data_IF_177434025656
#
_entry.id   IF_177434025656
#
_cell.length_a   1.000
_cell.length_b   1.000
_cell.length_c   1.000
_cell.angle_alpha   90.00
_cell.angle_beta   90.00
_cell.angle_gamma   90.00
#
_symmetry.space_group_name_H-M   'P 1'
#
loop_
_entity.id
_entity.type
_entity.pdbx_description
1 polymer ?
#
# COMPACT_ATOMS: atom_id res chain seq x y z
N UNK A 1 -49.87 2.93 12.99
CA UNK A 1 -49.33 2.99 11.74
C UNK A 1 -48.67 2.27 11.56
N UNK A 2 -48.96 0.41 11.29
CA UNK A 2 -48.09 -0.72 11.20
C UNK A 2 -47.43 -0.40 9.72
N UNK A 3 -46.06 -0.53 10.44
CA UNK A 3 -44.55 -0.62 9.73
C UNK A 3 -44.60 -1.99 9.59
N UNK A 4 -45.14 -3.04 8.67
CA UNK A 4 -44.54 -4.13 8.01
C UNK A 4 -43.91 -3.64 7.30
N UNK A 5 -42.29 -4.14 7.11
CA UNK A 5 -41.66 -3.86 6.88
C UNK A 5 -41.30 -5.11 5.67
N UNK A 6 -41.57 -5.25 4.18
CA UNK A 6 -41.53 -6.61 3.53
C UNK A 6 -40.29 -7.32 3.93
N UNK A 7 -40.01 -8.52 3.72
CA UNK A 7 -38.31 -9.09 3.53
C UNK A 7 -37.54 -8.83 2.73
N UNK A 8 -36.68 -7.63 2.69
CA UNK A 8 -35.67 -7.44 1.77
C UNK A 8 -35.66 -8.61 0.68
N UNK A 9 -35.67 -8.74 -0.53
CA UNK A 9 -35.46 -9.93 -1.49
C UNK A 9 -34.20 -9.88 -2.11
N UNK A 10 -32.96 -9.21 -1.80
CA UNK A 10 -31.70 -9.10 -1.94
C UNK A 10 -30.78 -8.78 -1.37
N UNK A 11 -29.45 -9.25 -1.18
CA UNK A 11 -28.67 -8.79 -0.14
C UNK A 11 -28.57 -7.47 -0.67
N UNK A 12 -27.73 -7.08 -1.77
CA UNK A 12 -27.45 -5.63 -2.45
C UNK A 12 -28.24 -4.72 -1.51
N UNK A 13 -30.08 -5.02 -1.61
CA UNK A 13 -31.00 -3.75 -1.29
C UNK A 13 -30.72 -3.72 0.35
N UNK A 14 -29.98 -4.40 1.07
CA UNK A 14 -29.61 -4.74 2.17
C UNK A 14 -28.51 -3.64 3.13
N UNK A 15 -27.55 -3.63 2.05
CA UNK A 15 -26.45 -2.77 2.65
C UNK A 15 -26.93 -1.25 2.21
N UNK A 16 -27.47 -1.26 1.11
CA UNK A 16 -28.16 0.09 0.65
C UNK A 16 -29.49 0.74 1.85
N UNK A 17 -30.08 -0.18 2.12
CA UNK A 17 -31.15 0.33 2.41
C UNK A 17 -30.44 0.17 4.28
N UNK A 18 -28.97 0.34 4.80
CA UNK A 18 -28.95 0.43 5.62
C UNK A 18 -27.78 1.57 5.58
N UNK A 19 -27.67 1.87 4.61
CA UNK A 19 -26.72 3.32 4.26
C UNK A 19 -27.52 4.70 4.93
N UNK A 20 -26.44 5.82 5.54
CA UNK A 20 -27.19 6.92 6.18
C UNK A 20 -27.69 7.76 5.17
N UNK A 21 -27.18 7.74 4.44
CA UNK A 21 -28.05 8.81 3.24
C UNK A 21 -28.96 8.69 3.15
N UNK A 22 -29.87 7.73 3.42
CA UNK A 22 -31.13 6.98 3.05
C UNK A 22 -32.32 7.46 4.57
N UNK A 23 -31.62 8.32 5.82
CA UNK A 23 -31.91 8.35 6.50
C UNK A 23 -31.72 9.98 7.19
N UNK A 24 -32.66 10.25 7.99
CA UNK A 24 -32.52 11.58 8.28
C UNK A 24 -31.52 12.09 9.19
N UNK A 25 -30.97 13.60 8.65
CA UNK A 25 -29.37 13.41 9.26
C UNK A 25 -29.80 13.90 11.01
N UNK A 26 -31.19 14.27 11.77
CA UNK A 26 -30.98 14.57 13.02
C UNK A 26 -31.49 12.87 13.39
N UNK A 27 -31.67 11.94 12.75
CA UNK A 27 -31.51 10.61 12.99
C UNK A 27 -30.70 10.26 14.54
N UNK A 28 -31.27 9.59 15.33
CA UNK A 28 -30.22 8.57 16.60
C UNK A 28 -29.77 7.92 15.58
N UNK A 29 -29.58 7.44 14.95
CA UNK A 29 -28.91 6.65 14.00
C UNK A 29 -27.53 7.72 13.42
N UNK A 30 -27.89 8.57 12.70
CA UNK A 30 -26.46 9.45 11.98
C UNK A 30 -26.15 9.66 13.82
N UNK A 31 -26.95 10.04 14.88
CA UNK A 31 -25.98 10.84 15.95
C UNK A 31 -24.75 9.72 16.59
N UNK A 32 -25.19 8.51 16.49
CA UNK A 32 -24.39 7.41 16.77
C UNK A 32 -23.08 7.06 16.03
N UNK A 33 -22.64 7.08 14.61
CA UNK A 33 -21.75 7.41 13.85
C UNK A 33 -21.21 8.67 13.66
N UNK A 34 -21.97 10.16 13.99
CA UNK A 34 -21.13 11.34 14.16
C UNK A 34 -20.06 10.94 15.87
N UNK A 35 -20.97 10.50 16.76
CA UNK A 35 -20.14 10.47 17.80
C UNK A 35 -19.21 9.44 17.73
N UNK A 36 -19.07 8.11 17.11
CA UNK A 36 -17.98 7.37 16.71
C UNK A 36 -17.02 8.21 16.24
N UNK A 37 -17.49 8.61 14.93
CA UNK A 37 -16.52 9.87 14.09
C UNK A 37 -15.41 10.35 15.00
N UNK A 38 -15.81 11.53 16.38
CA UNK A 38 -15.44 12.00 16.96
C UNK A 38 -14.61 11.32 17.79
N UNK A 39 -15.47 10.34 18.36
CA UNK A 39 -14.36 9.62 19.66
C UNK A 39 -12.92 8.82 18.70
N UNK A 40 -13.10 8.32 17.37
CA UNK A 40 -12.01 7.78 16.63
C UNK A 40 -10.75 9.25 16.51
N UNK A 41 -11.30 10.12 16.30
CA UNK A 41 -11.00 11.46 16.23
C UNK A 41 -10.16 11.49 17.45
N UNK A 42 -10.55 11.68 18.59
CA UNK A 42 -10.13 12.24 19.64
C UNK A 42 -8.74 10.71 20.30
N UNK A 43 -9.21 9.75 19.71
CA UNK A 43 -8.13 8.47 19.99
C UNK A 43 -6.35 8.59 18.85
N UNK A 44 -6.60 9.97 18.03
CA UNK A 44 -5.53 9.80 17.53
C UNK A 44 -5.16 11.62 17.59
N UNK A 45 -5.48 12.40 18.68
CA UNK A 45 -4.91 13.82 18.81
C UNK A 45 -3.57 13.93 18.79
N UNK A 46 -2.84 13.11 18.81
CA UNK A 46 -1.19 13.22 18.66
C UNK A 46 -0.81 12.92 17.54
N UNK A 47 -1.21 12.06 16.70
CA UNK A 47 -0.77 11.89 15.02
C UNK A 47 -1.89 11.81 14.15
N UNK A 48 -1.59 12.04 13.05
CA UNK A 48 -2.45 11.99 11.84
C UNK A 48 -2.64 10.65 11.68
N UNK A 49 -4.22 10.19 12.05
CA UNK A 49 -4.73 9.17 11.25
C UNK A 49 -4.76 8.72 10.42
N UNK A 50 -4.42 7.94 9.85
CA UNK A 50 -4.92 7.50 8.24
C UNK A 50 -5.71 6.52 8.02
N UNK A 51 -5.42 5.42 9.03
CA UNK A 51 -6.05 3.79 7.89
C UNK A 51 -6.51 3.31 9.51
N UNK A 52 -8.25 2.76 9.59
CA UNK A 52 -8.90 1.93 10.41
C UNK A 52 -8.89 0.27 10.06
N UNK A 53 -8.81 -0.48 11.12
CA UNK A 53 -9.13 -1.78 10.35
C UNK A 53 -10.62 -1.88 11.45
N UNK A 54 -12.11 -2.37 10.50
CA UNK A 54 -12.70 -2.65 11.37
C UNK A 54 -13.11 -4.32 11.04
N UNK A 55 -13.08 -4.83 12.58
CA UNK A 55 -13.24 -6.44 12.54
C UNK A 55 -14.02 -6.82 13.63
N UNK A 56 -14.64 -8.00 14.02
CA UNK A 56 -15.48 -8.32 14.73
C UNK A 56 -14.97 -10.18 15.17
N UNK A 57 -15.22 -10.21 16.32
CA UNK A 57 -15.64 -12.07 16.69
C UNK A 57 -15.78 -12.80 16.11
N UNK A 58 -17.23 -12.84 15.38
CA UNK A 58 -18.05 -13.77 14.72
C UNK A 58 -18.50 -12.79 13.53
N UNK A 59 -19.54 -13.34 12.53
CA UNK A 59 -19.94 -12.89 11.11
C UNK A 59 -21.53 -12.66 11.91
N UNK A 60 -21.78 -11.74 11.03
CA UNK A 60 -23.43 -11.18 11.12
C UNK A 60 -23.23 -9.83 12.32
N UNK A 61 -22.41 -9.63 12.86
CA UNK A 61 -22.22 -8.61 13.96
C UNK A 61 -22.57 -6.91 13.53
N UNK A 62 -22.16 -6.99 11.25
CA UNK A 62 -22.50 -5.67 10.77
C UNK A 62 -21.41 -4.81 10.93
N UNK A 63 -20.03 -5.24 10.83
CA UNK A 63 -18.56 -4.77 10.13
C UNK A 63 -18.98 -3.59 9.19
N UNK A 64 -19.29 -4.34 7.65
CA UNK A 64 -19.71 -3.24 6.70
C UNK A 64 -20.72 -2.74 6.75
N UNK A 65 -21.58 -2.83 7.51
CA UNK A 65 -22.87 -1.56 7.53
C UNK A 65 -21.92 -0.52 8.32
N UNK A 66 -21.10 -0.86 9.43
CA UNK A 66 -20.74 0.01 10.42
C UNK A 66 -19.72 0.80 9.35
N UNK A 67 -18.40 0.26 8.49
CA UNK A 67 -17.99 0.83 7.63
C UNK A 67 -18.60 1.79 6.49
N UNK A 68 -19.09 1.47 5.80
CA UNK A 68 -20.18 2.10 5.16
C UNK A 68 -20.61 3.48 5.89
N UNK A 69 -21.01 3.19 6.86
CA UNK A 69 -21.57 4.54 7.61
C UNK A 69 -20.59 5.79 8.45
N UNK A 70 -19.59 4.76 9.05
CA UNK A 70 -18.53 5.69 9.70
C UNK A 70 -17.96 6.29 8.29
N UNK A 71 -17.78 5.54 7.37
CA UNK A 71 -16.82 6.32 5.84
C UNK A 71 -17.43 7.24 5.64
N UNK A 72 -18.96 7.26 4.94
CA UNK A 72 -19.95 8.53 4.97
C UNK A 72 -19.71 9.55 6.05
N UNK A 73 -19.99 9.38 7.07
CA UNK A 73 -20.09 10.19 8.55
C UNK A 73 -18.47 10.66 8.28
N UNK A 74 -17.50 10.63 7.92
CA UNK A 74 -16.12 11.00 7.89
C UNK A 74 -16.00 11.90 6.65
N UNK A 75 -16.36 11.35 5.45
CA UNK A 75 -16.63 11.88 4.19
C UNK A 75 -17.31 13.26 4.43
N UNK A 76 -18.37 13.60 5.00
CA UNK A 76 -19.49 14.27 5.32
C UNK A 76 -18.72 15.35 5.78
N UNK A 77 -17.33 15.18 6.41
CA UNK A 77 -16.69 16.25 7.28
C UNK A 77 -15.59 16.76 6.19
N UNK A 78 -15.58 16.99 5.00
CA UNK A 78 -14.98 16.90 3.80
C UNK A 78 -13.32 16.19 3.63
N UNK A 79 -13.23 15.44 4.72
CA UNK A 79 -12.21 14.22 4.13
C UNK A 79 -12.25 13.75 3.31
N UNK A 80 -11.14 13.02 2.63
CA UNK A 80 -11.10 11.72 1.30
C UNK A 80 -10.93 10.40 2.24
N UNK A 81 -12.04 9.72 1.79
CA UNK A 81 -12.07 8.81 2.60
C UNK A 81 -12.21 7.30 1.20
N UNK A 82 -11.30 6.43 1.65
CA UNK A 82 -11.46 5.27 1.13
C UNK A 82 -12.15 3.79 1.75
N UNK A 83 -12.87 3.56 1.31
CA UNK A 83 -13.28 2.01 2.06
C UNK A 83 -12.63 1.12 0.90
N UNK A 84 -12.26 -0.09 1.94
CA UNK A 84 -11.38 -0.99 1.11
C UNK A 84 -11.92 -2.87 1.83
N UNK A 85 -12.51 -3.51 0.96
CA UNK A 85 -13.19 -4.37 0.97
C UNK A 85 -12.00 -5.79 1.04
N UNK A 86 -11.43 -5.66 2.17
CA UNK A 86 -10.55 -6.78 2.68
C UNK A 86 -11.09 -7.99 2.73
N UNK A 87 -12.79 -8.47 3.06
CA UNK A 87 -13.51 -10.05 3.38
C UNK A 87 -13.08 -10.68 2.10
N UNK A 88 -12.45 -11.32 1.34
CA UNK A 88 -11.79 -11.72 0.01
C UNK A 88 -12.60 -12.93 0.65
N UNK A 89 -13.13 -13.33 1.80
CA UNK A 89 -14.14 -14.53 1.55
C UNK A 89 -15.34 -14.51 1.51
N UNK A 90 -16.54 -12.91 1.82
CA UNK A 90 -17.51 -12.75 2.31
C UNK A 90 -17.34 -11.50 2.02
N UNK A 91 -17.13 -11.19 0.33
CA UNK A 91 -17.39 -9.50 -0.12
C UNK A 91 -18.83 -9.01 -0.58
N UNK A 92 -19.00 -8.01 1.23
CA UNK A 92 -20.38 -7.57 1.09
C UNK A 92 -20.54 -5.87 0.79
N UNK A 93 -19.00 -5.22 0.93
CA UNK A 93 -18.92 -4.15 0.80
C UNK A 93 -19.30 -3.50 -0.17
N UNK A 94 -18.50 -4.75 -1.58
CA UNK A 94 -18.24 -4.46 -2.92
C UNK A 94 -19.63 -4.66 -3.38
N UNK A 95 -20.64 -4.74 -2.77
CA UNK A 95 -22.25 -4.56 -3.31
C UNK A 95 -22.67 -3.06 -3.79
N UNK A 96 -21.73 -2.30 -2.36
CA UNK A 96 -22.33 -0.80 -2.58
C UNK A 96 -21.47 -0.37 -4.53
N UNK A 97 -20.94 -0.95 -5.17
CA UNK A 97 -20.46 -1.01 -6.35
C UNK A 97 -21.26 -2.09 -7.35
N UNK A 98 -22.60 -1.65 -8.05
CA UNK A 98 -23.26 -2.95 -8.63
C UNK A 98 -22.81 -3.17 -10.30
N UNK A 99 -21.67 -2.21 -10.72
CA UNK A 99 -20.62 -2.70 -12.19
C UNK A 99 -19.67 -3.98 -11.12
N UNK A 100 -19.93 -4.68 -11.24
CA UNK A 100 -19.18 -5.68 -10.84
C UNK A 100 -17.78 -6.31 -11.76
N UNK A 101 -17.54 -5.35 -12.95
CA UNK A 101 -16.50 -5.82 -13.57
C UNK A 101 -15.32 -4.55 -13.47
N UNK A 102 -14.95 -4.74 -12.35
CA UNK A 102 -13.07 -4.16 -11.81
C UNK A 102 -12.78 -5.51 -11.13
N UNK A 103 -11.56 -4.96 -11.60
CA UNK A 103 -10.36 -5.55 -11.29
C UNK A 103 -10.34 -6.15 -9.58
N UNK A 104 -10.67 -4.90 -9.02
CA UNK A 104 -10.44 -4.63 -7.37
C UNK A 104 -9.40 -4.99 -6.62
N UNK A 105 -9.62 -5.35 -5.66
CA UNK A 105 -8.24 -5.48 -5.05
C UNK A 105 -7.32 -6.99 -5.11
N UNK A 106 -8.04 -7.90 -5.66
CA UNK A 106 -7.40 -9.13 -5.69
C UNK A 106 -7.22 -9.02 -7.07
N UNK A 107 -7.48 -8.55 -7.74
CA UNK A 107 -6.52 -8.38 -9.52
C UNK A 107 -5.71 -7.47 -9.10
N UNK A 108 -5.80 -6.55 -8.95
CA UNK A 108 -4.30 -5.29 -8.48
C UNK A 108 -3.23 -6.41 -7.78
N UNK A 109 -3.45 -7.20 -6.65
CA UNK A 109 -2.51 -7.63 -6.02
C UNK A 109 -1.89 -9.09 -6.59
N UNK A 110 -3.06 -9.86 -7.06
CA UNK A 110 -2.82 -10.94 -7.98
C UNK A 110 -2.02 -10.87 -9.68
N UNK A 111 -3.29 -10.08 -10.35
CA UNK A 111 -2.75 -10.29 -11.67
C UNK A 111 -1.92 -8.90 -12.33
N UNK A 112 -2.00 -7.83 -11.53
CA UNK A 112 -1.19 -6.17 -12.03
C UNK A 112 0.37 -6.56 -11.74
N UNK A 113 0.23 -6.82 -9.99
CA UNK A 113 1.82 -6.67 -9.20
C UNK A 113 2.23 -8.28 -9.55
N UNK A 114 1.52 -9.02 -10.24
CA UNK A 114 1.77 -10.25 -10.77
C UNK A 114 2.13 -10.51 -12.04
N UNK A 115 1.89 -10.05 -13.28
CA UNK A 115 2.14 -9.73 -14.11
C UNK A 115 3.53 -9.97 -14.44
N UNK A 116 4.16 -10.64 -15.75
CA UNK A 116 5.48 -10.53 -16.13
C UNK A 116 5.56 -9.13 -16.88
N UNK A 117 7.08 -9.01 -16.59
CA UNK A 117 7.03 -7.45 -17.06
C UNK A 117 8.45 -8.21 -17.82
N UNK A 118 8.89 -8.03 -19.13
CA UNK A 118 9.59 -8.47 -19.78
C UNK A 118 10.40 -7.32 -21.03
N UNK A 119 9.45 -6.72 -21.49
CA UNK A 119 9.56 -5.12 -22.27
C UNK A 119 8.16 -4.63 -22.48
N UNK A 120 8.44 -2.89 -22.71
CA UNK A 120 7.87 -1.83 -22.85
C UNK A 120 8.58 -0.56 -22.80
N UNK A 121 7.52 0.73 -22.47
CA UNK A 121 8.05 2.08 -22.75
C UNK A 121 8.39 2.33 -21.62
N UNK A 122 9.41 3.42 -21.78
CA UNK A 122 9.30 4.35 -20.31
C UNK A 122 8.03 5.11 -19.86
N UNK A 123 7.94 6.01 -21.34
CA UNK A 123 6.80 6.56 -20.99
C UNK A 123 5.40 6.20 -20.57
N UNK A 124 5.12 4.92 -20.39
CA UNK A 124 3.92 4.20 -19.43
C UNK A 124 4.56 3.72 -18.39
N UNK A 125 6.04 3.17 -17.95
CA UNK A 125 6.30 2.47 -16.81
C UNK A 125 7.03 2.85 -15.84
N UNK A 126 7.61 4.58 -16.23
CA UNK A 126 8.36 5.06 -15.58
C UNK A 126 9.46 3.96 -15.27
N UNK A 127 10.68 4.31 -14.10
CA UNK A 127 11.81 4.00 -14.01
C UNK A 127 11.85 3.09 -12.55
N UNK A 128 10.82 4.24 -11.60
CA UNK A 128 10.56 3.64 -10.35
C UNK A 128 9.68 2.29 -10.33
N UNK A 129 8.46 2.40 -11.27
CA UNK A 129 7.71 1.56 -11.38
C UNK A 129 8.27 0.12 -11.80
N UNK A 130 9.14 0.14 -12.47
CA UNK A 130 9.91 -0.72 -12.59
C UNK A 130 11.05 -1.37 -11.83
N UNK A 131 11.02 -0.50 -11.09
CA UNK A 131 12.03 -1.06 -9.44
C UNK A 131 11.58 -1.45 -8.94
N UNK A 132 9.95 -0.88 -8.43
CA UNK A 132 9.10 -1.69 -7.17
C UNK A 132 8.37 -3.16 -7.71
N UNK A 133 7.82 -3.09 -9.29
CA UNK A 133 7.57 -4.01 -9.95
C UNK A 133 8.38 -5.45 -9.85
N UNK A 134 9.71 -4.84 -9.91
CA UNK A 134 10.72 -6.18 -9.86
C UNK A 134 11.13 -6.42 -8.83
N UNK A 135 10.95 -5.54 -7.58
CA UNK A 135 11.31 -5.87 -6.27
C UNK A 135 10.44 -6.39 -5.47
N UNK A 136 9.02 -6.04 -5.74
CA UNK A 136 8.01 -7.06 -4.94
C UNK A 136 7.71 -8.36 -5.43
N UNK A 137 8.44 -8.94 -6.82
CA UNK A 137 8.38 -10.08 -6.87
C UNK A 137 9.40 -10.89 -6.94
N UNK A 138 10.45 -10.18 -6.26
CA UNK A 138 11.67 -10.96 -5.84
C UNK A 138 12.49 -11.62 -7.44
N UNK A 139 12.49 -10.66 -8.40
CA UNK A 139 13.02 -10.89 -9.86
C UNK A 139 14.42 -11.04 -10.33
N UNK A 140 15.03 -12.01 -10.48
CA UNK A 140 16.90 -12.00 -10.99
C UNK A 140 16.52 -11.79 -12.08
N UNK A 141 17.71 -10.73 -12.63
CA UNK A 141 18.00 -10.82 -14.28
C UNK A 141 18.52 -9.25 -14.17
N UNK A 142 18.48 -9.20 -15.61
CA UNK A 142 19.19 -7.98 -16.32
C UNK A 142 17.87 -7.17 -17.07
N UNK A 143 17.78 -5.72 -16.21
CA UNK A 143 17.05 -4.97 -16.95
C UNK A 143 17.65 -3.76 -17.40
N UNK A 144 17.42 -3.89 -19.26
CA UNK A 144 18.32 -2.97 -19.88
C UNK A 144 17.39 -1.78 -19.93
N UNK A 145 17.91 0.12 -20.04
CA UNK A 145 16.89 0.42 -20.51
C UNK A 145 17.31 1.39 -21.82
N UNK A 146 16.90 1.83 -22.15
CA UNK A 146 17.31 2.81 -23.78
C UNK A 146 16.21 3.69 -24.31
N UNK A 147 17.32 4.97 -24.33
CA UNK A 147 16.54 6.14 -24.66
C UNK A 147 17.18 6.67 -25.58
N UNK A 148 17.11 7.17 -26.84
CA UNK A 148 17.92 7.72 -28.03
C UNK A 148 19.38 7.08 -27.79
N UNK A 149 20.42 7.76 -27.80
CA UNK A 149 21.55 7.49 -27.70
C UNK A 149 22.37 7.06 -26.30
N UNK A 150 21.03 6.97 -25.20
CA UNK A 150 21.71 6.43 -23.68
C UNK A 150 21.34 5.38 -23.54
N UNK A 151 22.05 3.94 -23.02
CA UNK A 151 21.75 2.77 -22.52
C UNK A 151 22.33 2.29 -21.06
N UNK A 152 21.43 2.10 -20.29
CA UNK A 152 21.47 1.39 -19.05
C UNK A 152 21.70 0.41 -18.96
N UNK A 153 22.16 -1.11 -17.98
CA UNK A 153 22.12 -2.42 -17.31
C UNK A 153 22.04 -2.27 -15.92
N UNK A 154 20.93 -2.63 -15.39
CA UNK A 154 20.94 -3.33 -14.35
C UNK A 154 20.35 -4.57 -14.07
N UNK A 155 21.15 -4.88 -12.86
CA UNK A 155 21.30 -6.08 -12.74
C UNK A 155 20.65 -6.38 -11.11
N UNK A 156 19.46 -7.56 -11.32
CA UNK A 156 18.46 -7.31 -10.15
C UNK A 156 18.91 -8.80 -9.50
N UNK A 157 18.81 -9.53 -8.61
CA UNK A 157 18.95 -10.14 -7.48
C UNK A 157 18.12 -10.37 -6.61
N UNK A 158 16.95 -11.57 -6.81
CA UNK A 158 16.02 -11.46 -5.48
C UNK A 158 15.02 -10.28 -5.58
N UNK A 159 15.08 -9.53 -6.59
CA UNK A 159 14.16 -8.45 -6.29
C UNK A 159 15.16 -6.68 -5.85
N UNK A 160 16.38 -6.87 -5.39
CA UNK A 160 17.33 -6.07 -5.30
C UNK A 160 17.97 -5.77 -6.19
N UNK A 161 18.61 -4.33 -6.41
CA UNK A 161 19.92 -3.83 -7.48
C UNK A 161 20.91 -4.20 -6.83
N UNK A 162 21.64 -4.91 -7.70
CA UNK A 162 23.15 -5.01 -7.18
C UNK A 162 23.94 -4.93 -8.27
N UNK A 163 23.63 -4.28 -9.30
CA UNK A 163 24.55 -3.37 -10.11
C UNK A 163 24.01 -2.98 -10.89
N UNK A 164 24.55 -1.11 -11.39
CA UNK A 164 24.26 -0.58 -12.44
C UNK A 164 25.22 -0.24 -13.23
N UNK A 165 25.33 -0.56 -14.89
CA UNK A 165 25.92 0.11 -15.54
C UNK A 165 25.44 0.89 -16.92
N UNK A 166 26.35 1.91 -17.17
CA UNK A 166 25.82 2.93 -18.01
C UNK A 166 26.68 2.65 -19.42
N UNK A 167 25.64 1.87 -20.14
CA UNK A 167 27.12 1.71 -21.65
C UNK A 167 27.75 2.31 -22.26
N UNK A 168 26.53 3.75 -22.29
CA UNK A 168 27.01 4.50 -23.51
C UNK A 168 27.82 6.14 -22.71
N UNK A 169 28.53 5.68 -21.38
CA UNK A 169 29.21 7.03 -20.72
C UNK A 169 30.10 7.65 -21.76
N UNK A 170 30.31 8.68 -21.72
CA UNK A 170 31.35 9.33 -22.54
C UNK A 170 32.40 8.79 -21.88
N UNK A 171 34.00 8.88 -22.57
CA UNK A 171 35.14 8.32 -21.85
C UNK A 171 35.61 9.17 -21.12
N UNK A 172 35.40 10.22 -21.21
CA UNK A 172 35.99 11.11 -19.98
C UNK A 172 35.08 11.27 -18.61
N UNK A 173 33.82 10.25 -18.74
CA UNK A 173 33.14 9.77 -17.33
C UNK A 173 33.59 8.46 -16.94
N UNK A 174 34.10 7.79 -17.84
CA UNK A 174 34.37 6.46 -17.14
C UNK A 174 35.62 6.32 -16.10
N UNK A 175 35.08 5.46 -15.16
CA UNK A 175 35.88 5.08 -13.95
C UNK A 175 37.29 4.95 -14.27
N UNK A 176 37.97 4.12 -15.32
CA UNK A 176 39.17 4.90 -15.71
C UNK A 176 39.83 5.95 -15.40
N UNK A 177 39.16 6.91 -16.43
CA UNK A 177 39.52 8.51 -16.82
C UNK A 177 38.90 9.09 -15.34
N UNK A 178 38.15 8.92 -14.59
CA UNK A 178 38.00 9.89 -13.45
C UNK A 178 39.19 9.30 -12.37
N UNK A 179 39.81 7.89 -12.39
CA UNK A 179 40.60 7.76 -11.74
C UNK A 179 41.70 8.31 -11.96
N UNK A 180 42.56 8.28 -13.23
CA UNK A 180 43.30 9.46 -13.74
C UNK A 180 43.13 10.51 -13.65
N UNK A 181 42.00 11.01 -13.55
CA UNK A 181 42.16 12.72 -13.47
C UNK A 181 41.96 13.30 -12.05
N UNK A 182 41.76 12.39 -11.10
CA UNK A 182 42.20 12.27 -9.58
C UNK A 182 43.23 12.29 -8.57
N UNK A 183 44.40 11.55 -10.10
CA UNK A 183 45.49 11.51 -9.64
C UNK A 183 45.76 9.99 -8.54
N UNK A 184 44.74 9.45 -8.69
CA UNK A 184 45.00 7.35 -8.03
C UNK A 184 45.48 6.72 -9.04
N UNK A 185 45.52 7.15 -10.67
CA UNK A 185 46.06 6.23 -11.14
C UNK A 185 46.94 6.93 -12.52
N UNK A 186 47.97 6.38 -12.77
CA UNK A 186 48.82 6.85 -14.30
C UNK A 186 47.65 6.53 -15.11
N UNK A 187 48.20 7.01 -16.69
CA UNK A 187 47.16 6.62 -17.49
C UNK A 187 47.98 4.99 -18.21
N UNK A 188 49.50 4.87 -17.66
CA UNK A 188 49.91 3.31 -17.86
C UNK A 188 49.14 1.95 -17.54
N UNK A 189 48.88 2.55 -15.52
CA UNK A 189 48.09 1.70 -14.94
C UNK A 189 47.05 1.29 -15.52
N UNK A 190 46.03 2.32 -15.84
CA UNK A 190 44.37 2.73 -15.78
C UNK A 190 44.28 1.66 -17.34
N UNK A 191 45.31 1.45 -18.37
CA UNK A 191 45.56 0.75 -19.63
C UNK A 191 45.85 -0.60 -19.40
N UNK A 192 46.48 -0.57 -18.39
CA UNK A 192 46.93 -2.38 -18.51
C UNK A 192 45.95 -2.60 -17.21
N UNK A 193 45.04 -2.23 -16.91
CA UNK A 193 43.78 -2.81 -16.06
C UNK A 193 42.69 -3.02 -17.03
N UNK A 194 42.54 -2.07 -17.80
CA UNK A 194 41.62 -2.07 -19.09
C UNK A 194 41.66 -3.56 -19.88
N UNK A 195 42.81 -3.43 -20.29
CA UNK A 195 43.54 -4.56 -21.13
C UNK A 195 43.26 -5.77 -19.84
N UNK A 196 43.99 -6.15 -18.93
CA UNK A 196 43.35 -7.10 -17.87
C UNK A 196 41.54 -6.88 -17.85
N UNK A 197 40.91 -6.41 -17.66
CA UNK A 197 39.25 -6.50 -17.75
C UNK A 197 38.95 -7.14 -18.96
N UNK A 198 39.28 -6.53 -20.15
CA UNK A 198 38.84 -7.17 -21.29
C UNK A 198 39.15 -8.48 -21.41
N UNK A 199 40.43 -9.31 -21.03
CA UNK A 199 41.04 -10.53 -20.85
C UNK A 199 40.04 -11.77 -19.85
N UNK A 200 39.56 -10.89 -18.35
CA UNK A 200 39.16 -11.49 -17.55
C UNK A 200 37.51 -11.61 -17.19
N UNK A 201 36.73 -10.45 -18.11
CA UNK A 201 35.42 -10.05 -18.03
C UNK A 201 35.42 -9.52 -16.45
N UNK A 202 36.10 -9.21 -15.56
CA UNK A 202 35.36 -9.05 -14.33
C UNK A 202 35.58 -7.52 -14.15
N UNK A 203 34.81 -7.03 -13.21
CA UNK A 203 34.83 -5.40 -12.84
C UNK A 203 35.69 -4.81 -12.22
N UNK A 204 36.12 -3.45 -13.45
CA UNK A 204 37.21 -2.73 -12.97
C UNK A 204 37.32 -2.44 -12.34
N UNK A 205 36.76 -1.95 -11.01
CA UNK A 205 37.45 -2.18 -9.72
C UNK A 205 37.75 -3.16 -8.68
N UNK A 206 37.24 -4.55 -8.70
CA UNK A 206 38.38 -5.58 -8.75
C UNK A 206 39.66 -5.74 -9.38
N UNK A 207 39.42 -6.03 -10.76
CA UNK A 207 40.96 -5.53 -11.76
C UNK A 207 42.21 -4.80 -10.71
N UNK A 208 41.73 -3.68 -10.44
CA UNK A 208 42.31 -2.65 -9.93
C UNK A 208 43.11 -3.07 -8.58
N UNK A 209 42.11 -3.64 -7.45
CA UNK A 209 42.15 -4.00 -6.45
C UNK A 209 43.33 -4.87 -6.48
N UNK A 210 43.02 -6.15 -7.23
CA UNK A 210 43.71 -6.77 -7.10
C UNK A 210 44.55 -7.32 -8.03
N UNK A 211 45.25 -6.07 -8.65
CA UNK A 211 46.72 -6.10 -9.56
C UNK A 211 47.09 -4.34 -8.14
N UNK A 212 46.49 -4.42 -7.05
CA UNK A 212 47.15 -3.56 -5.92
C UNK A 212 46.93 -1.99 -6.50
N UNK A 213 46.63 -1.87 -7.76
CA UNK A 213 46.87 -0.47 -8.22
C UNK A 213 45.84 0.39 -6.89
N UNK A 214 44.71 0.35 -6.46
CA UNK A 214 44.11 1.32 -6.21
C UNK A 214 43.39 0.37 -4.67
N UNK A 215 43.42 1.11 -3.33
CA UNK A 215 42.73 0.38 -1.99
C UNK A 215 41.03 0.30 -2.55
N UNK A 216 40.34 -0.25 -1.90
CA UNK A 216 39.08 -0.62 -1.82
C UNK A 216 38.33 0.49 -1.22
N UNK A 217 38.75 1.42 -0.15
CA UNK A 217 38.22 2.66 0.11
C UNK A 217 38.88 3.87 -0.59
N UNK A 218 40.01 3.76 -1.17
CA UNK A 218 39.80 5.14 -2.48
C UNK A 218 38.95 5.00 -3.98
N UNK A 219 37.96 3.29 -3.66
CA UNK A 219 37.12 3.31 -4.90
C UNK A 219 36.00 3.71 -4.74
N UNK A 220 35.89 3.99 -3.24
CA UNK A 220 34.46 4.09 -2.98
C UNK A 220 33.70 5.62 -3.31
N UNK A 221 34.33 6.45 -2.81
CA UNK A 221 34.09 7.78 -3.45
C UNK A 221 33.87 8.02 -4.86
N UNK A 222 34.60 7.72 -5.79
CA UNK A 222 34.61 7.60 -7.30
C UNK A 222 33.93 6.90 -7.72
N UNK A 223 33.27 5.53 -7.18
CA UNK A 223 32.06 4.67 -7.57
C UNK A 223 31.02 5.17 -7.17
N UNK A 224 30.83 5.68 -5.61
CA UNK A 224 29.47 6.43 -4.95
C UNK A 224 29.33 7.94 -6.37
N UNK A 225 30.15 8.78 -6.80
CA UNK A 225 29.57 9.69 -7.90
C UNK A 225 28.88 8.88 -9.09
N UNK A 226 29.82 8.19 -9.70
CA UNK A 226 29.57 6.90 -10.70
C UNK A 226 28.23 6.73 -10.94
N UNK A 227 28.19 5.88 -9.52
CA UNK A 227 26.61 5.38 -9.71
C UNK A 227 25.28 6.50 -9.15
N UNK A 228 25.50 7.62 -8.61
CA UNK A 228 24.77 8.52 -8.45
C UNK A 228 24.30 9.33 -9.95
N UNK A 229 25.44 9.76 -10.76
CA UNK A 229 25.24 9.97 -11.93
C UNK A 229 24.49 9.17 -12.79
N UNK A 230 24.68 7.96 -12.47
CA UNK A 230 24.17 7.02 -13.43
C UNK A 230 22.25 7.19 -13.02
N UNK A 231 22.20 6.93 -11.87
CA UNK A 231 21.03 6.82 -11.40
C UNK A 231 20.39 8.42 -11.91
N UNK A 232 20.89 9.65 -11.67
CA UNK A 232 20.72 10.72 -11.92
C UNK A 232 19.96 10.63 -13.36
N UNK A 233 20.63 10.46 -14.37
CA UNK A 233 20.61 10.52 -15.55
C UNK A 233 19.23 9.28 -15.74
N UNK A 234 19.28 8.14 -15.23
CA UNK A 234 17.99 6.74 -15.57
C UNK A 234 17.04 7.30 -15.30
N UNK A 235 17.01 7.53 -13.95
CA UNK A 235 15.82 8.09 -13.73
C UNK A 235 15.26 10.08 -14.17
N UNK A 236 15.57 10.02 -15.06
CA UNK A 236 15.35 11.29 -16.15
C UNK A 236 14.78 10.99 -17.10
N UNK A 237 15.03 9.55 -17.63
CA UNK A 237 14.45 9.07 -19.28
C UNK A 237 12.69 9.20 -18.65
N UNK A 238 12.28 9.20 -19.55
CA UNK A 238 10.78 9.61 -19.87
C UNK A 238 10.17 9.38 -21.22
N UNK A 239 10.94 9.13 -21.86
CA UNK A 239 10.94 8.18 -23.17
C UNK A 239 12.29 6.48 -23.31
N UNK A 240 11.40 6.17 -24.28
CA UNK A 240 12.21 5.18 -24.92
C UNK A 240 11.55 3.77 -24.70
N UNK A 241 12.57 2.69 -24.18
CA UNK A 241 12.45 1.08 -24.07
C UNK A 241 12.45 0.65 -23.43
N UNK A 242 12.70 -0.54 -22.24
CA UNK A 242 13.26 -1.15 -21.37
C UNK A 242 12.95 -2.67 -21.97
N UNK A 243 13.61 -3.45 -21.33
CA UNK A 243 13.92 -4.72 -21.84
C UNK A 243 14.79 -5.36 -20.35
N UNK A 244 13.79 -6.67 -19.73
CA UNK A 244 14.21 -7.63 -18.94
C UNK A 244 14.25 -9.03 -19.06
N UNK A 245 15.50 -9.27 -18.91
CA UNK A 245 16.15 -10.27 -19.22
C UNK A 245 15.73 -11.70 -18.05
N UNK A 246 15.09 -12.86 -17.62
CA UNK A 246 15.51 -13.05 -16.44
C UNK A 246 16.70 -14.00 -16.67
N UNK A 247 17.50 -14.34 -15.42
CA UNK A 247 19.12 -14.70 -15.61
C UNK A 247 19.06 -15.85 -14.44
N UNK A 248 19.36 -17.14 -14.25
CA UNK A 248 19.77 -17.49 -13.11
C UNK A 248 21.02 -17.68 -12.33
N UNK A 249 20.33 -17.19 -11.04
CA UNK A 249 21.33 -16.97 -9.23
C UNK A 249 22.72 -17.51 -9.58
N UNK A 250 23.27 -18.45 -10.38
CA UNK A 250 24.27 -19.06 -11.15
C UNK A 250 25.11 -18.10 -12.14
N UNK A 251 24.08 -17.54 -12.68
CA UNK A 251 25.15 -16.54 -13.53
C UNK A 251 25.84 -15.31 -12.63
N UNK A 252 25.22 -15.02 -11.25
CA UNK A 252 25.66 -13.97 -10.50
C UNK A 252 27.58 -14.23 -9.65
N UNK A 253 27.48 -15.51 -10.36
CA UNK A 253 28.87 -16.06 -9.11
C UNK A 253 30.00 -14.75 -9.50
N UNK A 254 29.99 -14.13 -10.04
CA UNK A 254 31.31 -12.88 -10.39
C UNK A 254 30.92 -11.26 -10.03
N UNK A 255 30.83 -11.06 -8.84
CA UNK A 255 31.37 -9.75 -8.36
C UNK A 255 31.04 -9.67 -6.94
N UNK A 256 32.05 -9.86 -5.67
CA UNK A 256 31.94 -10.18 -4.53
C UNK A 256 32.77 -8.85 -4.20
N UNK A 257 32.50 -7.87 -4.68
CA UNK A 257 33.03 -6.41 -4.19
C UNK A 257 31.85 -5.18 -4.59
N UNK A 258 31.37 -5.06 -3.59
CA UNK A 258 29.93 -3.93 -3.50
C UNK A 258 30.41 -3.43 -2.33
N UNK A 259 31.26 -2.12 -3.22
CA UNK A 259 32.07 -1.06 -1.97
C UNK A 259 30.84 0.05 -1.98
N UNK A 260 29.37 -0.17 -2.87
CA UNK A 260 28.33 0.90 -3.03
C UNK A 260 26.71 0.11 -2.27
N UNK A 261 26.19 0.76 -1.54
CA UNK A 261 24.70 0.50 -1.06
C UNK A 261 23.89 1.28 -1.93
N UNK A 262 23.35 0.74 -3.28
CA UNK A 262 22.75 1.03 -4.49
C UNK A 262 21.21 1.27 -3.61
N UNK A 263 20.56 0.61 -2.98
CA UNK A 263 19.41 1.26 -2.27
C UNK A 263 19.29 2.22 -1.42
N UNK A 264 20.63 2.53 -0.56
CA UNK A 264 20.65 4.10 0.10
C UNK A 264 21.26 4.92 -1.08
N UNK A 265 22.01 4.70 -2.73
CA UNK A 265 21.86 6.13 -3.39
C UNK A 265 20.90 5.93 -3.68
N UNK A 266 19.95 4.96 -4.60
CA UNK A 266 19.01 4.94 -4.81
C UNK A 266 18.15 6.15 -4.39
N UNK A 267 17.81 6.13 -2.89
CA UNK A 267 17.01 7.06 -2.09
C UNK A 267 17.56 8.67 -2.03
N UNK A 268 18.78 8.26 -1.70
CA UNK A 268 19.62 9.79 -1.70
C UNK A 268 19.15 10.47 -3.37
N UNK A 269 19.13 9.72 -4.49
CA UNK A 269 19.13 10.34 -5.95
C UNK A 269 17.50 10.81 -5.80
N UNK A 270 16.40 10.19 -5.63
CA UNK A 270 14.65 10.56 -5.45
C UNK A 270 15.06 11.59 -5.03
N UNK A 271 14.55 12.54 -5.62
CA UNK A 271 14.09 13.74 -4.95
C UNK A 271 12.52 14.24 -4.80
N UNK A 272 12.41 13.74 -3.30
CA UNK A 272 10.99 14.21 -3.18
C UNK A 272 10.41 12.79 -3.17
N UNK A 273 8.80 12.55 -3.59
CA UNK A 273 8.27 11.58 -3.47
C UNK A 273 8.40 10.89 -4.90
N UNK A 274 8.43 9.39 -5.18
CA UNK A 274 8.95 8.42 -6.57
C UNK A 274 7.47 8.51 -7.10
N UNK A 275 8.06 9.01 -8.19
CA UNK A 275 6.49 8.99 -8.99
C UNK A 275 6.48 7.69 -9.51
N UNK A 276 5.43 7.14 -9.77
CA UNK A 276 5.19 5.58 -9.65
C UNK A 276 3.67 5.84 -11.10
N UNK A 277 3.61 6.29 -12.17
CA UNK A 277 2.98 6.59 -13.32
C UNK A 277 1.98 5.37 -13.65
N UNK A 278 2.66 4.27 -13.69
CA UNK A 278 1.87 3.12 -14.23
C UNK A 278 1.49 2.39 -12.65
N UNK A 279 1.61 2.28 -11.88
CA UNK A 279 1.21 1.80 -10.51
C UNK A 279 0.21 2.43 -10.27
N UNK A 280 -0.04 4.17 -10.20
CA UNK A 280 -0.62 5.12 -9.86
C UNK A 280 -1.60 4.86 -10.63
N UNK A 281 -1.97 4.45 -12.02
CA UNK A 281 -2.91 4.65 -12.90
C UNK A 281 -3.77 3.45 -12.69
N UNK A 282 -2.62 2.03 -12.53
CA UNK A 282 -3.77 0.84 -11.94
C UNK A 282 -4.32 0.85 -10.41
N UNK A 283 -3.66 1.85 -9.47
CA UNK A 283 -4.62 1.81 -8.54
C UNK A 283 -5.92 2.46 -8.52
N UNK A 284 -5.10 3.59 -9.55
CA UNK A 284 -6.65 4.46 -9.77
C UNK A 284 -8.18 3.98 -10.78
N UNK A 285 -7.17 2.82 -11.48
CA UNK A 285 -8.35 2.37 -12.35
C UNK A 285 -9.19 1.38 -11.31
N UNK A 286 -9.09 0.72 -10.16
CA UNK A 286 -9.58 -0.04 -9.50
C UNK A 286 -10.60 0.78 -8.39
N UNK A 287 -10.22 1.83 -8.04
CA UNK A 287 -10.93 2.46 -7.36
C UNK A 287 -12.28 3.36 -7.88
N UNK A 288 -13.44 3.49 -7.31
CA UNK A 288 -14.81 3.68 -7.58
C UNK A 288 -15.57 4.69 -6.86
N UNK A 289 -15.47 5.87 -7.40
CA UNK A 289 -16.33 7.02 -6.38
C UNK A 289 -18.03 6.71 -6.07
N UNK A 290 -18.14 6.79 -5.11
CA UNK A 290 -19.50 6.03 -4.30
C UNK A 290 -20.63 7.46 -4.62
N UNK A 291 -20.44 8.06 -3.91
CA UNK A 291 -21.25 9.29 -3.80
C UNK A 291 -20.15 10.85 -4.45
N UNK A 292 -21.24 12.23 -4.19
CA UNK A 292 -20.54 13.49 -4.42
C UNK A 292 -19.63 13.64 -3.52
N UNK A 293 -19.73 13.40 -2.11
CA UNK A 293 -18.68 13.42 -1.30
C UNK A 293 -17.28 12.88 -1.69
N UNK A 294 -16.13 13.23 -0.67
CA UNK A 294 -15.24 12.68 -1.24
C UNK A 294 -15.04 11.08 -0.90
N UNK A 295 -15.69 10.23 -0.60
CA UNK A 295 -16.16 8.77 -0.61
C UNK A 295 -15.56 7.65 -1.56
N UNK A 296 -14.66 6.99 -1.44
CA UNK A 296 -14.53 6.13 -3.05
C UNK A 296 -14.41 4.62 -2.25
N UNK A 297 -14.18 3.77 -2.63
CA UNK A 297 -14.32 2.36 -2.89
C UNK A 297 -13.28 1.27 -3.30
N UNK A 298 -12.65 0.89 -2.90
CA UNK A 298 -11.80 -0.24 -3.69
C UNK A 298 -12.44 -1.68 -3.31
N UNK A 299 -13.04 -2.33 -3.83
CA UNK A 299 -14.45 -3.78 -3.91
C UNK A 299 -12.85 -4.46 -3.87
N UNK A 300 -13.44 -5.46 -3.47
CA UNK A 300 -12.59 -6.99 -3.20
C UNK A 300 -12.18 -7.63 -4.68
N UNK A 301 -12.94 -7.04 -5.53
CA UNK A 301 -12.51 -8.00 -7.19
C UNK A 301 -13.12 -9.47 -7.25
N UNK A 302 -12.45 -10.37 -7.76
CA UNK A 302 -12.89 -11.82 -7.94
C UNK A 302 -12.17 -12.29 -6.87
N UNK A 303 -13.26 -13.31 -6.07
CA UNK A 303 -12.59 -14.02 -5.04
C UNK A 303 -11.53 -14.90 -4.96
N UNK A 304 -10.05 -14.71 -4.58
CA UNK A 304 -9.32 -15.81 -4.35
C UNK A 304 -9.48 -17.08 -3.85
N UNK A 305 -8.52 -17.79 -4.23
CA UNK A 305 -8.24 -19.42 -3.40
C UNK A 305 -7.97 -19.09 -2.10
N UNK A 306 -6.91 -18.16 -2.16
CA UNK A 306 -5.76 -17.95 -1.24
C UNK A 306 -5.82 -16.25 -0.20
N UNK A 307 -6.80 -16.13 0.32
CA UNK A 307 -7.14 -14.79 0.63
C UNK A 307 -6.28 -14.32 1.62
N UNK A 308 -5.55 -15.83 2.78
CA UNK A 308 -4.36 -15.23 3.58
C UNK A 308 -3.09 -14.42 3.39
N UNK A 309 -2.71 -14.93 1.79
CA UNK A 309 -1.75 -14.97 1.57
C UNK A 309 -1.34 -13.82 0.49
N UNK A 310 -2.47 -13.48 0.34
CA UNK A 310 -2.87 -12.36 -0.87
C UNK A 310 -2.31 -10.94 0.43
N UNK A 311 -3.34 -11.33 1.20
CA UNK A 311 -3.67 -9.96 2.35
C UNK A 311 -2.19 -9.79 3.30
N UNK A 312 -1.83 -11.00 3.65
CA UNK A 312 -0.11 -11.09 4.17
C UNK A 312 0.93 -10.94 3.76
N UNK A 313 0.77 -10.23 2.16
CA UNK A 313 2.23 -10.16 0.93
C UNK A 313 2.46 -8.65 1.18
N UNK A 314 3.87 -8.67 0.70
CA UNK A 314 4.59 -7.68 0.57
C UNK A 314 3.72 -6.54 -0.23
N UNK A 315 3.30 -7.02 -1.46
CA UNK A 315 2.40 -6.37 -2.52
C UNK A 315 1.44 -5.22 -1.46
N UNK A 316 0.49 -6.17 -0.68
CA UNK A 316 -0.54 -5.54 0.17
C UNK A 316 -0.21 -4.38 1.06
N UNK A 317 1.24 -4.55 1.97
CA UNK A 317 1.52 -3.67 2.71
C UNK A 317 2.29 -2.40 1.59
N UNK A 318 2.83 -2.84 0.68
CA UNK A 318 3.29 -1.56 -0.53
C UNK A 318 1.94 -1.04 -1.10
N UNK A 319 0.80 -1.48 -1.02
CA UNK A 319 -0.47 -1.06 -1.78
C UNK A 319 -1.01 -0.17 -0.31
N UNK A 320 -1.33 -0.38 0.35
CA UNK A 320 -1.73 0.55 1.81
C UNK A 320 -0.65 1.40 1.97
N UNK A 321 0.77 1.34 1.64
CA UNK A 321 1.15 2.61 1.87
C UNK A 321 1.18 3.64 1.26
N UNK A 322 0.75 3.36 0.10
CA UNK A 322 0.84 3.99 -1.40
C UNK A 322 -0.47 5.04 -0.79
N UNK A 323 -2.00 3.72 -0.72
CA UNK A 323 -3.24 4.58 -0.17
C UNK A 323 -3.10 5.79 0.36
N UNK A 324 -2.04 5.43 1.65
CA UNK A 324 -1.93 6.39 2.57
C UNK A 324 -2.17 7.64 2.36
N UNK A 325 -1.07 7.82 1.74
CA UNK A 325 -0.49 9.19 0.73
C UNK A 325 -1.68 9.68 -0.12
N UNK A 326 -2.63 9.12 -0.35
CA UNK A 326 -3.78 9.07 -1.77
C UNK A 326 -4.90 9.77 -0.80
N UNK A 327 -5.45 9.06 0.53
CA UNK A 327 -6.52 9.49 1.00
C UNK A 327 -6.12 9.83 2.44
N UNK A 328 -7.39 10.78 2.75
CA UNK A 328 -7.13 11.42 4.42
C UNK A 328 -7.34 10.14 5.52
N UNK A 329 -8.01 9.11 4.52
CA UNK A 329 -8.30 7.90 5.71
C UNK A 329 -8.93 6.73 4.87
N UNK A 330 -8.48 6.27 5.35
CA UNK A 330 -8.97 4.28 4.57
C UNK A 330 -9.74 3.46 6.02
N UNK A 331 -10.59 3.02 5.63
CA UNK A 331 -11.21 1.99 6.20
C UNK A 331 -11.23 0.58 5.89
N UNK A 332 -10.47 -0.16 6.29
CA UNK A 332 -10.78 -1.83 6.01
C UNK A 332 -11.52 -2.69 6.59
N UNK A 333 -12.85 -2.87 5.59
CA UNK A 333 -13.49 -4.17 6.11
C UNK A 333 -13.08 -5.25 6.02
N UNK A 334 -12.95 -6.02 6.99
CA UNK A 334 -12.11 -7.49 7.36
C UNK A 334 -13.39 -9.00 7.37
N UNK A 335 -12.40 -9.78 7.48
CA UNK A 335 -13.72 -10.76 7.70
C UNK A 335 -13.28 -11.36 9.50
N UNK A 336 -14.66 -11.58 9.93
CA UNK A 336 -14.20 -12.10 11.27
C UNK A 336 -12.95 -12.48 12.35
N UNK A 337 -12.27 -12.33 13.51
CA UNK A 337 -11.28 -12.85 13.95
C UNK A 337 -11.49 -14.05 13.86
N UNK A 338 -12.26 -15.40 15.04
CA UNK A 338 -12.16 -16.30 15.24
C UNK A 338 -12.41 -17.45 13.73
N UNK A 339 -13.28 -17.28 13.14
CA UNK A 339 -13.19 -18.17 11.61
C UNK A 339 -12.17 -17.38 10.74
N UNK A 340 -11.01 -16.54 10.57
CA UNK A 340 -10.23 -16.26 10.06
C UNK A 340 -9.21 -15.65 10.53
N UNK A 341 -7.57 -15.70 9.94
CA UNK A 341 -6.65 -14.84 10.33
C UNK A 341 -6.55 -13.97 9.51
N UNK A 342 -6.88 -13.54 8.84
CA UNK A 342 -7.07 -12.53 7.35
C UNK A 342 -6.85 -11.25 8.55
N UNK A 343 -8.44 -10.62 9.40
CA UNK A 343 -8.30 -9.32 9.67
C UNK A 343 -6.71 -9.25 11.00
N UNK A 344 -6.24 -10.99 11.15
CA UNK A 344 -4.59 -10.31 11.96
C UNK A 344 -3.85 -9.72 11.27
N UNK A 345 -3.50 -10.27 10.02
CA UNK A 345 -2.51 -9.93 9.08
C UNK A 345 -2.69 -8.69 8.46
N UNK A 346 -3.81 -7.87 8.78
CA UNK A 346 -4.24 -6.73 8.45
C UNK A 346 -3.74 -4.98 9.73
N UNK A 347 -3.09 -6.08 10.44
CA UNK A 347 -3.21 -5.28 11.83
C UNK A 347 -2.11 -4.44 11.65
N UNK A 348 -1.13 -5.20 10.99
CA UNK A 348 0.08 -4.47 11.35
C UNK A 348 0.37 -3.01 10.12
N UNK A 349 -0.75 -3.22 9.53
CA UNK A 349 -0.66 -2.21 8.41
C UNK A 349 -1.94 -1.08 8.73
N UNK A 350 -2.15 -0.94 9.46
CA UNK A 350 -3.52 0.30 9.90
C UNK A 350 -2.68 0.80 11.26
N UNK A 351 -3.68 1.75 11.66
CA UNK A 351 -2.93 3.03 12.59
C UNK A 351 -3.91 2.63 14.18
N UNK A 352 -5.01 1.78 13.61
CA UNK A 352 -5.96 1.36 14.55
C UNK A 352 -6.88 0.51 14.32
N UNK A 353 -7.42 -0.57 15.36
CA UNK A 353 -8.74 -1.61 15.17
C UNK A 353 -9.84 -1.11 16.05
N UNK A 354 -11.04 -1.03 15.37
CA UNK A 354 -12.48 -0.88 15.82
C UNK A 354 -12.69 -2.57 15.89
N UNK A 355 -13.38 -2.97 17.08
CA UNK A 355 -13.61 -4.29 17.45
C UNK A 355 -15.48 -4.17 17.12
N UNK A 356 -16.40 -4.39 16.30
CA UNK A 356 -17.54 -4.68 16.29
C UNK A 356 -18.04 -5.51 16.72
N UNK A 357 -19.33 -5.67 18.24
CA UNK A 357 -19.77 -6.53 19.13
C UNK A 357 -21.23 -6.49 18.54
N UNK A 358 -22.20 -7.21 18.43
CA UNK A 358 -23.61 -7.39 18.43
C UNK A 358 -24.31 -8.19 19.60
N UNK A 359 -24.48 -7.11 20.61
CA UNK A 359 -25.38 -7.93 21.89
C UNK A 359 -26.12 -8.82 21.72
N UNK A 360 -25.96 -9.87 22.48
CA UNK A 360 -26.94 -11.20 22.27
C UNK A 360 -26.64 -11.78 21.00
N UNK A 361 -25.92 -11.70 20.49
CA UNK A 361 -24.83 -12.93 19.07
C UNK A 361 -23.69 -13.66 19.52
N UNK A 362 -22.92 -13.04 20.49
CA UNK A 362 -21.53 -13.63 20.94
C UNK A 362 -21.79 -14.15 21.73
N UNK A 363 -20.94 -15.05 22.79
CA UNK A 363 -20.59 -15.21 24.32
C UNK A 363 -18.96 -14.46 24.04
N UNK A 364 -19.48 -13.74 25.67
CA UNK A 364 -18.30 -13.17 26.32
C UNK A 364 -16.97 -13.86 26.01
N UNK A 365 -16.98 -14.77 26.22
CA UNK A 365 -15.50 -15.25 26.20
C UNK A 365 -15.09 -15.77 25.01
N UNK A 366 -16.16 -16.18 23.59
CA UNK A 366 -15.40 -15.51 22.35
C UNK A 366 -14.96 -14.09 21.87
N UNK A 367 -15.49 -13.34 22.77
CA UNK A 367 -15.08 -11.86 22.42
C UNK A 367 -13.85 -11.55 22.92
N UNK A 368 -13.72 -12.27 24.40
CA UNK A 368 -12.24 -12.13 24.87
C UNK A 368 -10.95 -12.64 24.33
N UNK A 369 -11.73 -14.47 23.50
CA UNK A 369 -10.41 -14.79 23.03
C UNK A 369 -10.00 -14.34 21.81
N UNK A 370 -11.05 -13.04 21.33
CA UNK A 370 -10.85 -12.15 19.88
C UNK A 370 -10.41 -10.98 20.23
N UNK A 371 -9.87 -10.52 21.15
CA UNK A 371 -9.19 -9.21 21.75
C UNK A 371 -7.85 -9.67 22.11
N UNK A 372 -7.85 -11.10 23.02
CA UNK A 372 -6.55 -11.72 22.61
C UNK A 372 -5.48 -11.72 21.86
N UNK A 373 -6.18 -12.27 20.59
CA UNK A 373 -5.43 -12.33 19.11
C UNK A 373 -5.22 -11.60 18.87
N UNK A 374 -5.94 -10.30 18.71
CA UNK A 374 -5.77 -9.22 18.35
C UNK A 374 -4.50 -8.28 18.82
N UNK A 375 -4.44 -8.64 20.48
CA UNK A 375 -3.31 -8.19 20.73
C UNK A 375 -1.80 -8.69 20.48
N UNK A 376 -2.36 -10.17 20.41
CA UNK A 376 -0.85 -10.93 20.07
C UNK A 376 -0.69 -10.65 18.99
N UNK A 377 -1.33 -10.49 18.31
CA UNK A 377 -0.71 -9.59 16.57
C UNK A 377 -0.65 -7.81 16.65
N UNK A 378 -0.44 -7.50 17.91
CA UNK A 378 0.18 -6.32 18.60
C UNK A 378 -1.22 -5.00 18.12
N UNK A 379 -1.92 -5.70 17.97
CA UNK A 379 -3.53 -4.81 17.62
C UNK A 379 -3.50 -3.33 18.38
N UNK A 380 -3.06 -1.78 17.92
CA UNK A 380 -3.42 -0.73 18.45
C UNK A 380 -5.28 -0.67 18.72
N UNK A 381 -6.04 -1.18 19.61
CA UNK A 381 -6.71 -1.31 19.70
C UNK A 381 -7.59 0.14 20.29
N UNK A 382 -8.66 0.50 19.20
CA UNK A 382 -9.04 2.03 19.56
C UNK A 382 -10.04 1.48 20.80
N UNK A 383 -11.11 0.53 20.47
CA UNK A 383 -12.15 0.15 21.33
C UNK A 383 -13.20 -0.52 20.63
N UNK A 384 -14.37 -0.63 21.55
CA UNK A 384 -15.24 -1.41 21.41
C UNK A 384 -16.84 -0.67 20.55
N UNK A 385 -17.14 -1.08 19.35
CA UNK A 385 -18.54 -0.51 19.20
C UNK A 385 -19.82 -1.85 19.07
N UNK A 386 -20.58 -1.19 20.02
CA UNK A 386 -21.93 -1.95 19.83
C UNK A 386 -22.80 -1.78 18.78
N UNK A 387 -23.18 -3.07 18.28
CA UNK A 387 -24.07 -2.59 17.37
C UNK A 387 -25.20 -3.35 17.40
N UNK A 388 -26.41 -2.73 16.84
CA UNK A 388 -28.01 -2.88 16.93
C UNK A 388 -28.46 -3.16 18.09
N UNK A 389 -27.77 -2.27 19.28
CA UNK A 389 -28.39 -2.30 20.71
C UNK A 389 -29.83 -1.58 20.86
N UNK A 390 -30.72 -2.20 21.46
CA UNK A 390 -32.30 -2.10 21.94
C UNK A 390 -32.20 -0.70 22.92
N UNK A 391 -32.04 0.29 22.37
CA UNK A 391 -32.02 1.79 22.89
C UNK A 391 -33.83 1.57 23.65
N UNK A 392 -34.70 0.64 23.17
CA UNK A 392 -35.97 1.02 24.17
C UNK A 392 -35.82 -0.12 25.73
N UNK A 393 -34.89 -0.85 25.79
CA UNK A 393 -34.84 -1.96 26.77
C UNK A 393 -34.11 -1.61 28.01
N UNK A 394 -33.52 -0.42 27.93
CA UNK A 394 -32.16 0.41 28.89
C UNK A 394 -32.39 1.86 29.28
N UNK A 395 -32.67 1.79 30.58
CA UNK A 395 -32.43 3.77 31.05
C UNK A 395 -31.18 4.10 31.32
N UNK A 396 -30.37 3.23 30.41
CA UNK A 396 -28.60 3.58 30.01
C UNK A 396 -28.69 4.63 29.58
N UNK A 397 -29.26 5.17 28.24
CA UNK A 397 -29.04 6.02 27.13
C UNK A 397 -29.67 7.44 27.92
N UNK A 398 -31.22 7.08 29.02
CA UNK A 398 -31.74 8.63 29.78
C UNK A 398 -30.60 9.81 30.06
N UNK A 399 -29.37 9.20 30.89
CA UNK A 399 -28.46 9.79 31.48
C UNK A 399 -27.40 10.51 30.30
N UNK A 400 -26.96 9.85 29.16
CA UNK A 400 -26.62 10.30 28.20
C UNK A 400 -27.29 11.78 27.32
N UNK A 401 -28.23 11.59 27.04
CA UNK A 401 -29.67 12.31 26.51
C UNK A 401 -29.36 13.89 27.29
N UNK A 402 -29.49 13.24 28.36
CA UNK A 402 -29.66 14.66 29.19
C UNK A 402 -28.18 15.23 29.45
N UNK A 403 -27.36 14.61 29.35
CA UNK A 403 -26.11 15.75 28.73
C UNK A 403 -25.52 16.47 27.57
N UNK A 404 -26.13 15.72 26.44
CA UNK A 404 -26.35 16.37 25.15
C UNK A 404 -27.36 17.42 24.87
N UNK A 405 -28.78 17.02 25.07
CA UNK A 405 -29.12 17.58 25.12
C UNK A 405 -29.24 19.25 25.44
N UNK A 406 -28.77 19.55 26.98
CA UNK A 406 -27.90 20.66 27.20
C UNK A 406 -26.84 21.22 26.63
N UNK A 407 -26.29 20.44 25.89
CA UNK A 407 -25.24 21.17 24.65
C UNK A 407 -25.74 21.78 23.23
N UNK A 408 -26.45 21.26 22.75
CA UNK A 408 -26.74 21.64 21.53
C UNK A 408 -28.04 21.90 21.19
N UNK A 409 -29.06 22.46 22.42
CA UNK A 409 -30.27 22.73 22.54
C UNK A 409 -31.58 22.00 21.43
N UNK A 410 -32.19 21.55 22.12
CA UNK A 410 -33.65 21.61 21.65
C UNK A 410 -34.16 22.13 20.39
N UNK A 411 -34.01 21.85 19.53
CA UNK A 411 -34.96 22.78 18.13
C UNK A 411 -36.55 22.02 18.63
N UNK A 412 -37.18 22.55 18.74
CA UNK A 412 -38.61 22.26 18.93
C UNK A 412 -38.92 22.28 17.98
N UNK A 413 -39.46 20.90 17.57
CA UNK A 413 -40.21 20.48 16.52
C UNK A 413 -41.74 20.85 16.83
N UNK A 414 -41.80 22.18 15.45
CA UNK A 414 -43.94 22.29 15.62
C UNK A 414 -44.35 21.38 15.09
N UNK A 415 -45.24 21.17 16.13
CA UNK A 415 -46.38 20.10 15.84
C UNK A 415 -47.22 20.73 14.73
N UNK A 416 -47.44 20.19 13.35
CA UNK A 416 -48.69 20.51 12.89
C UNK A 416 -48.97 19.41 12.08
#
# INVERSE_FOLDING_TARGET
MKLFKKPLKNRAETITGLFLENYPTNSRFAEAYRTLRTNIRFSFMEKEFCSLLVTSAGETEGKTSTVANLAYTISQAGRSVLMIDTDLRKSTLSQLNPSQNSAGLTGLLSDFFGAKIEQGSLEQYGIGDLFRLLALRKKTGLLRLSEAKETFELLFLQGELVDFNWLTRPEEKKLANLLVSNKLLSREQANSALVRQKDTGQKLGFVLTNMGLVKPDDLKGPLTIHMMESFRLALKLKAGKFFFKELSESDFELSTLDPVDFQQLYKQVVTGEEELPYIRKAIDSVIVKINKNNLFLLPSGKLPPNPSEILGSERMSFLISNLKKLFDVLILDSPPVLPASDALLLTPLTDGVVLIVKPGLMRRQLVTKCVEQLRLAKANMLGVVLNNVDVTRAGYYSYYHKYYSRYYGESKESKT
#
